data_IF_919575087963
#
_entry.id   IF_919575087963
#
_cell.length_a   1.000
_cell.length_b   1.000
_cell.length_c   1.000
_cell.angle_alpha   90.00
_cell.angle_beta   90.00
_cell.angle_gamma   90.00
#
_symmetry.space_group_name_H-M   'P 1'
#
loop_
_entity.id
_entity.type
_entity.pdbx_description
1 polymer ?
#
# COMPACT_ATOMS: atom_id res chain seq x y z
N UNK A 1 12.29 5.50 -24.92
CA UNK A 1 11.79 6.39 -23.79
C UNK A 1 12.75 6.74 -23.18
N UNK A 2 13.60 7.85 -23.87
CA UNK A 2 15.02 8.74 -23.24
C UNK A 2 14.33 10.08 -22.39
N UNK A 3 14.95 9.82 -20.88
CA UNK A 3 14.78 11.05 -20.28
C UNK A 3 12.93 11.51 -20.30
N UNK A 4 12.67 10.82 -20.06
CA UNK A 4 10.67 11.12 -20.07
C UNK A 4 10.12 10.17 -19.03
N UNK A 5 9.35 11.24 -18.12
CA UNK A 5 8.41 10.56 -16.93
C UNK A 5 7.49 10.20 -17.20
N UNK A 6 7.37 8.28 -16.76
CA UNK A 6 6.03 7.68 -17.42
C UNK A 6 4.92 7.38 -16.31
N UNK A 7 3.80 7.93 -15.98
CA UNK A 7 3.37 7.67 -14.90
C UNK A 7 2.79 5.72 -15.15
N UNK A 8 3.73 5.08 -14.10
CA UNK A 8 3.01 3.72 -14.51
C UNK A 8 2.25 2.91 -13.37
N UNK A 9 0.84 2.87 -14.23
CA UNK A 9 -0.21 2.10 -14.08
C UNK A 9 -1.04 1.54 -15.39
N UNK A 10 -2.06 0.84 -14.89
CA UNK A 10 -3.36 1.09 -16.00
C UNK A 10 -4.53 1.71 -15.79
N UNK A 11 -5.21 2.22 -16.19
CA UNK A 11 -6.64 2.87 -15.95
C UNK A 11 -7.25 2.41 -15.33
N UNK A 12 -7.45 1.11 -15.45
CA UNK A 12 -8.37 0.38 -14.77
C UNK A 12 -8.67 -0.22 -13.25
N UNK A 13 -6.75 -0.13 -13.15
CA UNK A 13 -6.51 0.03 -11.75
C UNK A 13 -6.36 1.09 -11.01
N UNK A 14 -7.18 2.41 -11.13
CA UNK A 14 -7.79 3.29 -10.34
C UNK A 14 -8.97 3.06 -9.54
N UNK A 15 -8.68 2.84 -8.03
CA UNK A 15 -9.98 2.85 -7.51
C UNK A 15 -9.95 3.73 -6.17
N UNK A 16 -11.26 3.72 -5.82
CA UNK A 16 -11.85 4.66 -4.97
C UNK A 16 -11.41 4.09 -3.65
N UNK A 17 -11.60 4.83 -2.46
CA UNK A 17 -10.75 4.17 -1.18
C UNK A 17 -11.92 2.97 -0.61
N UNK A 18 -13.01 3.73 -0.25
CA UNK A 18 -14.30 2.47 -0.22
C UNK A 18 -14.04 0.97 -1.30
N UNK A 19 -13.91 1.09 -2.51
CA UNK A 19 -13.84 -0.03 -3.26
C UNK A 19 -12.57 -0.83 -2.81
N UNK A 20 -11.74 -0.21 -2.70
CA UNK A 20 -10.59 -0.71 -1.89
C UNK A 20 -10.94 -1.55 -0.65
N UNK A 21 -11.84 -1.07 0.11
CA UNK A 21 -11.97 -1.56 1.50
C UNK A 21 -13.14 -3.15 1.48
N UNK A 22 -14.11 -2.40 0.27
CA UNK A 22 -14.84 -3.72 -0.09
C UNK A 22 -14.24 -5.23 -0.74
N UNK A 23 -13.47 -4.80 -1.46
CA UNK A 23 -12.46 -5.88 -1.94
C UNK A 23 -11.82 -6.52 -1.02
N UNK A 24 -11.08 -5.82 0.51
CA UNK A 24 -10.64 -6.41 1.47
C UNK A 24 -11.85 -7.33 1.81
N UNK A 25 -13.24 -6.98 2.77
CA UNK A 25 -13.65 -7.16 2.99
C UNK A 25 -14.42 -8.55 2.71
N UNK A 26 -14.02 -9.08 0.98
CA UNK A 26 -14.51 -9.66 0.11
C UNK A 26 -13.60 -10.86 0.22
N UNK A 27 -12.69 -10.69 0.22
CA UNK A 27 -11.23 -11.56 -0.06
C UNK A 27 -10.63 -11.78 1.77
N UNK A 28 -10.97 -11.36 2.73
CA UNK A 28 -10.48 -11.89 4.31
C UNK A 28 -11.63 -12.42 5.20
N UNK A 29 -11.89 -13.65 5.20
CA UNK A 29 -12.51 -14.03 6.47
C UNK A 29 -12.85 -13.20 7.24
N UNK A 30 -14.13 -13.04 8.02
CA UNK A 30 -14.33 -11.84 9.00
C UNK A 30 -14.13 -10.99 8.83
N UNK A 31 -13.88 -10.06 8.11
CA UNK A 31 -13.62 -8.71 7.76
C UNK A 31 -15.21 -7.71 8.04
N UNK A 32 -15.08 -6.57 8.40
CA UNK A 32 -16.52 -6.07 8.04
C UNK A 32 -15.78 -4.51 8.14
N UNK A 33 -16.65 -3.35 7.03
CA UNK A 33 -16.41 -2.09 6.50
C UNK A 33 -17.39 -1.77 7.75
N UNK A 34 -16.51 -0.52 8.52
CA UNK A 34 -17.59 0.48 8.68
C UNK A 34 -17.05 1.41 8.13
N UNK A 35 -17.91 2.39 7.76
CA UNK A 35 -17.97 3.91 6.93
C UNK A 35 -18.22 5.11 7.90
N UNK A 36 -17.35 5.86 8.49
CA UNK A 36 -17.42 6.92 9.18
C UNK A 36 -17.91 8.13 8.90
N UNK A 37 -18.91 8.70 9.24
CA UNK A 37 -19.78 9.93 8.70
C UNK A 37 -18.70 10.97 9.04
N UNK A 38 -17.97 11.10 9.68
CA UNK A 38 -17.24 12.29 10.00
C UNK A 38 -15.99 12.11 9.53
N UNK A 39 -15.24 12.33 8.58
CA UNK A 39 -13.90 12.24 8.49
C UNK A 39 -13.52 13.61 8.24
N UNK A 40 -12.46 14.05 9.13
CA UNK A 40 -11.35 15.11 8.36
C UNK A 40 -10.62 14.85 6.96
N UNK A 41 -11.02 14.04 6.58
CA UNK A 41 -10.35 13.36 5.54
C UNK A 41 -9.75 14.23 4.60
N UNK A 42 -9.08 13.93 3.81
CA UNK A 42 -8.53 14.80 2.19
C UNK A 42 -9.22 14.68 1.48
N UNK A 43 -10.19 15.64 1.22
CA UNK A 43 -11.64 15.84 0.07
C UNK A 43 -10.49 15.78 -1.74
N UNK A 44 -9.90 15.76 -1.41
CA UNK A 44 -8.70 15.49 -3.42
C UNK A 44 -8.68 14.46 -3.49
N UNK A 45 -9.08 14.04 -4.47
CA UNK A 45 -9.08 12.82 -5.29
C UNK A 45 -8.56 13.03 -6.92
N UNK A 46 -7.66 11.92 -6.45
CA UNK A 46 -6.56 11.37 -7.79
C UNK A 46 -7.05 10.35 -8.40
N UNK A 47 -7.15 10.83 -9.59
CA UNK A 47 -7.38 10.05 -10.59
C UNK A 47 -5.96 10.44 -11.72
N UNK A 48 -5.62 9.52 -11.49
CA UNK A 48 -3.88 8.83 -12.71
C UNK A 48 -4.70 8.58 -13.75
N UNK A 49 -3.45 8.77 -14.88
CA UNK A 49 -4.02 8.82 -16.87
C UNK A 49 -2.69 8.14 -16.73
N UNK A 50 -2.99 6.97 -16.95
CA UNK A 50 -1.92 5.96 -17.76
C UNK A 50 -1.94 5.75 -19.10
N UNK A 51 -2.19 6.32 -20.31
CA UNK A 51 -2.37 6.53 -21.56
C UNK A 51 -1.26 6.22 -21.97
N UNK A 52 -0.37 7.59 -21.57
CA UNK A 52 1.41 7.38 -21.63
C UNK A 52 1.67 6.11 -21.90
N UNK A 53 1.86 5.11 -20.45
CA UNK A 53 2.37 3.85 -20.03
C UNK A 53 1.65 3.02 -21.49
N UNK A 54 0.67 2.76 -21.50
CA UNK A 54 0.22 1.69 -22.59
C UNK A 54 -0.04 2.05 -23.90
N UNK A 55 0.82 3.37 -24.00
CA UNK A 55 1.29 3.63 -25.55
C UNK A 55 2.71 3.02 -25.82
N UNK A 56 3.28 3.48 -24.52
CA UNK A 56 4.92 3.17 -24.47
C UNK A 56 5.32 1.67 -24.74
N UNK A 57 4.21 1.09 -24.23
CA UNK A 57 4.44 -0.21 -23.51
C UNK A 57 3.14 -0.99 -23.78
N UNK A 58 3.15 -1.38 -24.90
CA UNK A 58 1.65 -2.04 -25.41
C UNK A 58 1.53 -3.37 -25.55
N UNK A 59 2.63 -4.33 -25.01
CA UNK A 59 3.01 -5.70 -24.84
C UNK A 59 2.74 -6.00 -23.29
N UNK A 60 2.96 -4.88 -22.57
CA UNK A 60 2.98 -5.07 -21.13
C UNK A 60 1.90 -5.75 -20.37
N UNK A 61 1.51 -6.72 -19.61
CA UNK A 61 0.32 -7.49 -18.85
C UNK A 61 0.18 -6.98 -17.40
N UNK A 62 -0.17 -6.39 -16.83
CA UNK A 62 -0.45 -6.11 -15.50
C UNK A 62 -1.34 -7.59 -14.86
N UNK A 63 -0.53 -8.46 -14.22
CA UNK A 63 -0.58 -9.67 -13.32
C UNK A 63 -1.33 -9.14 -11.73
N UNK A 64 -0.84 -8.11 -11.58
CA UNK A 64 -1.76 -7.71 -10.19
C UNK A 64 -2.47 -6.44 -10.18
N UNK A 65 -3.47 -7.51 -9.44
CA UNK A 65 -4.71 -6.26 -9.18
C UNK A 65 -4.90 -6.26 -7.48
N UNK A 66 -5.88 -5.26 -7.25
CA UNK A 66 -6.19 -4.70 -5.66
C UNK A 66 -6.66 -6.86 -4.85
N UNK A 67 -7.03 -7.00 -5.35
CA UNK A 67 -8.02 -8.16 -4.94
C UNK A 67 -6.82 -9.50 -4.97
N UNK A 68 -5.63 -9.86 -5.99
CA UNK A 68 -5.00 -10.64 -5.42
C UNK A 68 -3.70 -10.50 -4.60
N UNK A 69 -3.49 -8.76 -4.57
CA UNK A 69 -2.89 -8.09 -3.64
C UNK A 69 -3.25 -8.18 -2.45
N UNK A 70 -4.66 -8.33 -2.07
CA UNK A 70 -5.56 -8.55 -0.75
C UNK A 70 -5.30 -10.13 -0.31
N UNK A 71 -5.30 -10.73 -1.49
CA UNK A 71 -5.23 -12.45 -1.63
C UNK A 71 -3.91 -12.87 -0.77
N UNK A 72 -2.91 -12.36 -1.47
CA UNK A 72 -1.49 -12.67 -1.06
C UNK A 72 -0.80 -11.75 0.22
N UNK A 73 -1.56 -10.76 0.50
CA UNK A 73 -1.15 -10.12 1.99
C UNK A 73 -2.07 -11.05 3.04
N UNK A 74 -2.99 -11.57 3.10
CA UNK A 74 -3.99 -12.02 3.82
C UNK A 74 -3.19 -13.37 3.81
N UNK A 75 -2.59 -14.16 2.86
CA UNK A 75 -1.72 -15.01 2.94
C UNK A 75 -0.50 -15.13 3.86
N UNK A 76 0.10 -13.95 3.28
CA UNK A 76 1.29 -13.90 4.13
C UNK A 76 1.28 -13.83 5.91
N UNK A 77 0.19 -12.62 5.75
CA UNK A 77 -0.25 -12.31 7.35
C UNK A 77 -0.41 -13.46 7.86
N UNK A 78 -1.27 -14.36 7.64
CA UNK A 78 -1.72 -15.68 7.83
C UNK A 78 -0.43 -16.30 8.48
N UNK A 79 0.49 -16.33 7.19
CA UNK A 79 1.12 -17.40 7.65
C UNK A 79 2.83 -17.35 8.48
N UNK A 80 2.39 -16.09 9.05
CA UNK A 80 3.36 -15.52 10.34
C UNK A 80 2.67 -15.34 11.41
N UNK A 81 1.33 -15.73 11.39
CA UNK A 81 1.06 -15.49 12.55
C UNK A 81 0.69 -14.00 13.08
N UNK A 82 0.44 -12.98 12.39
CA UNK A 82 0.20 -11.54 12.57
C UNK A 82 -0.91 -11.01 13.23
N UNK A 83 -0.80 -10.84 14.83
CA UNK A 83 -1.26 -10.49 15.29
C UNK A 83 -1.75 -8.96 15.71
N UNK A 84 -2.69 -8.51 16.52
CA UNK A 84 -2.54 -6.90 16.37
C UNK A 84 -2.12 -5.78 17.07
N UNK A 85 -1.02 -6.66 18.02
CA UNK A 85 0.06 -6.63 18.85
C UNK A 85 1.23 -6.08 18.10
N UNK A 86 1.72 -7.58 17.05
CA UNK A 86 2.89 -7.17 15.88
C UNK A 86 2.29 -6.25 15.52
N UNK A 87 1.32 -6.08 15.12
CA UNK A 87 0.70 -5.14 13.62
C UNK A 87 1.31 -3.38 14.30
N UNK A 88 0.55 -3.62 15.60
CA UNK A 88 0.74 -1.99 16.47
C UNK A 88 2.58 -1.92 16.76
N UNK A 89 3.35 -2.93 16.47
CA UNK A 89 4.76 -2.92 16.82
C UNK A 89 5.31 -1.76 16.29
N UNK A 90 6.78 -1.42 16.30
CA UNK A 90 7.19 -0.43 15.45
C UNK A 90 7.76 -0.60 14.10
N UNK A 91 7.95 -2.11 13.76
CA UNK A 91 8.24 -3.02 12.86
C UNK A 91 7.64 -2.48 11.43
N UNK A 92 6.22 -2.07 11.55
CA UNK A 92 5.33 -2.25 10.96
C UNK A 92 4.76 -0.03 10.58
N UNK A 93 5.39 0.35 11.67
CA UNK A 93 5.42 2.00 11.15
C UNK A 93 7.19 2.47 11.14
N UNK A 94 7.09 2.85 9.53
CA UNK A 94 8.68 3.55 9.27
C UNK A 94 8.98 4.02 10.28
N UNK A 95 8.33 5.42 11.16
CA UNK A 95 8.47 6.61 12.07
C UNK A 95 9.21 6.06 12.97
N UNK A 96 8.42 4.93 13.79
CA UNK A 96 8.81 4.49 15.04
C UNK A 96 9.74 3.75 15.44
N UNK A 97 10.13 3.12 13.64
CA UNK A 97 11.12 2.32 13.36
C UNK A 97 12.54 2.88 13.21
N UNK A 98 12.72 4.26 12.88
CA UNK A 98 13.47 4.85 12.55
C UNK A 98 14.01 5.49 13.65
N UNK A 99 12.72 5.62 14.61
CA UNK A 99 13.11 6.23 16.29
C UNK A 99 13.97 5.73 16.95
N UNK A 100 13.46 4.17 16.65
CA UNK A 100 13.97 2.95 17.53
C UNK A 100 15.42 3.00 17.05
N UNK A 101 16.17 2.94 15.90
CA UNK A 101 17.12 2.98 15.27
C UNK A 101 18.12 3.96 15.70
N UNK A 102 17.65 5.12 16.03
CA UNK A 102 18.23 6.74 16.40
C UNK A 102 18.45 5.98 18.17
N UNK A 103 17.66 5.76 18.73
CA UNK A 103 17.62 5.91 20.20
C UNK A 103 18.34 4.59 20.75
N UNK A 104 18.53 3.37 20.39
CA UNK A 104 19.30 2.80 20.37
C UNK A 104 20.58 2.64 19.82
N UNK A 105 21.21 3.59 18.93
CA UNK A 105 22.14 3.79 18.82
C UNK A 105 23.14 2.81 17.85
N UNK A 106 21.87 2.37 17.12
CA UNK A 106 22.27 1.39 15.52
C UNK A 106 22.43 2.56 14.00
N UNK A 107 21.76 3.56 14.25
CA UNK A 107 22.08 4.51 13.39
C UNK A 107 22.15 6.09 13.78
N UNK A 108 23.43 6.77 13.42
CA UNK A 108 24.09 7.91 13.54
C UNK A 108 22.87 8.98 13.24
N UNK A 109 23.41 10.40 14.31
CA UNK A 109 22.15 11.33 13.41
C UNK A 109 22.44 11.61 12.23
N UNK A 110 23.69 11.01 11.26
CA UNK A 110 23.18 11.41 9.91
C UNK A 110 22.76 10.15 9.15
N UNK A 111 22.35 9.24 9.80
CA UNK A 111 21.07 8.41 9.77
C UNK A 111 22.42 6.98 8.83
N UNK A 112 23.35 6.96 8.99
CA UNK A 112 24.42 5.88 9.17
C UNK A 112 24.34 4.56 9.93
N UNK A 113 24.18 4.07 9.46
CA UNK A 113 24.49 2.68 11.01
C UNK A 113 26.15 2.47 11.54
N UNK A 114 26.55 2.40 12.37
CA UNK A 114 27.04 2.62 13.57
C UNK A 114 27.68 0.88 13.37
#
# INVERSE_FOLDING_TARGET
VHNQAVNTGANHLNHQIIELAEIVTKTVPGCTLEVLAQSGADQRTYKADFGKFAKTFPKFEWKWNATKGAQELYEAFTSIGLTKEMFADKRFTRLKWLKYLLDSNKLDKNLRWT
#
